data_IF_819030631117
#
_entry.id   IF_819030631117
#
_cell.length_a   1.000
_cell.length_b   1.000
_cell.length_c   1.000
_cell.angle_alpha   90.00
_cell.angle_beta   90.00
_cell.angle_gamma   90.00
#
_symmetry.space_group_name_H-M   'P 1'
#
loop_
_entity.id
_entity.type
_entity.pdbx_description
1 polymer ?
#
# COMPACT_ATOMS: atom_id res chain seq x y z
N UNK A 1 -12.52 -6.28 5.39
CA UNK A 1 -11.81 -5.84 4.40
C UNK A 1 -10.64 -5.96 4.28
N UNK A 2 -9.46 -6.75 3.27
CA UNK A 2 -8.47 -6.74 3.11
C UNK A 2 -7.52 -5.75 3.25
N UNK A 3 -7.20 -5.94 4.31
CA UNK A 3 -5.85 -5.15 4.68
C UNK A 3 -4.69 -5.29 4.06
N UNK A 4 -3.69 -4.80 3.77
CA UNK A 4 -2.13 -4.53 2.96
C UNK A 4 -1.32 -3.93 4.06
N UNK A 5 0.01 -4.54 4.11
CA UNK A 5 1.22 -4.17 4.53
C UNK A 5 2.42 -3.70 3.89
N UNK A 6 2.74 -2.61 3.74
CA UNK A 6 3.78 -2.46 2.63
C UNK A 6 5.36 -2.32 3.46
N UNK A 7 6.19 -3.50 3.23
CA UNK A 7 7.36 -3.65 4.22
C UNK A 7 8.62 -2.35 2.92
N UNK A 8 9.00 -1.42 3.76
CA UNK A 8 9.78 -1.07 3.50
C UNK A 8 9.83 0.43 2.59
N UNK A 9 8.74 0.66 2.72
CA UNK A 9 8.16 2.12 2.01
C UNK A 9 8.49 3.11 2.96
N UNK A 10 9.63 3.94 2.16
CA UNK A 10 9.99 5.27 2.58
C UNK A 10 9.76 6.08 3.00
N UNK A 11 9.59 7.21 4.00
CA UNK A 11 8.53 8.22 4.43
C UNK A 11 8.11 9.11 3.45
N UNK A 12 9.27 9.38 2.25
CA UNK A 12 8.79 9.79 1.12
C UNK A 12 7.88 9.61 0.25
N UNK A 13 7.97 8.09 -0.06
CA UNK A 13 6.63 7.52 -0.63
C UNK A 13 5.17 7.92 -0.36
N UNK A 14 5.56 7.47 1.12
CA UNK A 14 4.08 8.30 1.88
C UNK A 14 3.81 9.73 2.16
N UNK A 15 4.81 10.47 1.84
CA UNK A 15 4.70 11.90 1.99
C UNK A 15 4.00 12.26 0.54
N UNK A 16 5.00 11.53 -0.41
CA UNK A 16 4.66 11.80 -2.05
C UNK A 16 3.07 11.64 -2.13
N UNK A 17 2.94 10.49 -1.78
CA UNK A 17 1.47 9.36 -1.86
C UNK A 17 0.12 10.31 -1.20
N UNK A 18 0.92 11.61 -0.11
CA UNK A 18 -0.38 12.16 0.78
C UNK A 18 -0.58 13.50 0.22
N UNK A 19 0.64 14.00 -0.64
CA UNK A 19 0.73 14.99 -1.29
C UNK A 19 0.10 15.12 -2.53
N UNK A 20 0.13 13.80 -3.06
CA UNK A 20 -0.53 13.26 -4.55
C UNK A 20 -1.99 13.98 -4.71
N UNK A 21 -2.51 14.93 -5.58
CA UNK A 21 -3.65 14.70 -6.15
C UNK A 21 -4.11 13.27 -6.77
N UNK A 22 -3.39 12.42 -7.53
CA UNK A 22 -4.03 11.25 -8.08
C UNK A 22 -3.32 10.09 -7.37
N UNK A 23 -3.67 9.90 -6.52
CA UNK A 23 -3.27 8.69 -5.70
C UNK A 23 -3.26 7.30 -6.47
N UNK A 24 -4.10 6.78 -7.40
CA UNK A 24 -4.44 5.62 -7.67
C UNK A 24 -3.21 5.76 -8.88
N UNK A 25 -3.05 6.47 -9.61
CA UNK A 25 -1.78 6.85 -10.17
C UNK A 25 -0.47 6.37 -9.72
N UNK A 26 -0.24 7.38 -9.00
CA UNK A 26 0.57 7.29 -7.76
C UNK A 26 1.16 6.20 -7.26
N UNK A 27 -0.19 5.37 -6.88
CA UNK A 27 0.05 3.74 -6.31
C UNK A 27 0.24 2.53 -7.39
N UNK A 28 -0.18 3.17 -8.63
CA UNK A 28 -0.24 2.03 -9.53
C UNK A 28 1.60 2.18 -9.91
N UNK A 29 1.92 2.98 -10.39
CA UNK A 29 3.92 3.65 -10.44
C UNK A 29 4.30 3.38 -9.79
N UNK A 30 4.36 3.52 -8.47
CA UNK A 30 5.74 4.08 -7.54
C UNK A 30 5.30 3.07 -6.32
N UNK A 31 4.30 2.05 -6.34
CA UNK A 31 3.83 1.67 -5.14
C UNK A 31 3.58 -0.56 -6.02
N UNK A 32 2.68 -0.43 -6.55
CA UNK A 32 2.34 -1.97 -6.97
C UNK A 32 3.85 -2.62 -7.25
N UNK A 33 4.42 -2.00 -8.06
CA UNK A 33 6.00 -2.59 -8.60
C UNK A 33 7.43 -2.43 -7.76
N UNK A 34 7.28 -1.72 -6.75
CA UNK A 34 8.14 -1.18 -6.23
C UNK A 34 8.45 -1.87 -4.59
N UNK A 35 7.71 -1.92 -4.30
CA UNK A 35 7.31 -2.31 -2.89
C UNK A 35 7.24 -3.92 -2.79
N UNK A 36 7.38 -4.55 -1.75
CA UNK A 36 6.97 -5.99 -1.28
C UNK A 36 5.39 -5.49 -0.72
N UNK A 37 4.54 -6.21 -0.67
CA UNK A 37 3.26 -6.44 0.25
C UNK A 37 3.35 -7.47 0.80
N UNK A 38 2.59 -7.53 2.15
CA UNK A 38 1.57 -8.41 2.38
C UNK A 38 0.60 -8.01 2.94
N UNK A 39 -0.47 -9.38 2.07
CA UNK A 39 -1.59 -8.97 2.61
C UNK A 39 -1.46 -9.39 3.69
N UNK A 40 -2.24 -8.75 4.70
CA UNK A 40 -2.41 -9.00 6.08
C UNK A 40 -4.00 -9.69 5.84
N UNK A 41 -4.46 -10.33 5.98
CA UNK A 41 -5.76 -11.36 6.03
C UNK A 41 -5.84 -11.26 7.54
N UNK A 42 -7.23 -10.21 7.52
CA UNK A 42 -7.75 -9.74 8.46
C UNK A 42 -8.83 -10.96 9.11
N UNK A 43 -8.86 -11.72 9.80
CA UNK A 43 -9.04 -13.00 9.90
C UNK A 43 -10.00 -13.40 10.43
N UNK A 44 -11.34 -12.89 9.53
CA UNK A 44 -12.55 -13.41 9.25
C UNK A 44 -12.74 -14.99 8.54
N UNK A 45 -12.20 -15.73 9.35
CA UNK A 45 -12.83 -16.68 9.18
C UNK A 45 -13.77 -17.06 9.86
N UNK A 46 -15.51 -17.10 9.30
CA UNK A 46 -16.34 -17.81 9.85
C UNK A 46 -16.29 -19.24 9.65
N UNK A 47 -16.08 -20.00 10.75
CA UNK A 47 -16.20 -21.30 11.11
C UNK A 47 -17.79 -21.76 10.94
#
# INVERSE_FOLDING_TARGET
>A
GKRYEFEGVPPETFAAFKAAFAKGRYFNDHIRNHFRYRLIADGSEPG
#
